data_IF_264642706439
#
_entry.id   IF_264642706439
#
_cell.length_a   1.000
_cell.length_b   1.000
_cell.length_c   1.000
_cell.angle_alpha   90.00
_cell.angle_beta   90.00
_cell.angle_gamma   90.00
#
_symmetry.space_group_name_H-M   'P 1'
#
loop_
_entity.id
_entity.type
_entity.pdbx_description
1 polymer ?
#
# COMPACT_ATOMS: atom_id res chain seq x y z
N UNK A 1 -61.98 -9.38 19.45
CA UNK A 1 -61.15 -8.63 19.19
C UNK A 1 -60.17 -9.08 17.50
N UNK A 2 -60.73 -8.36 16.60
CA UNK A 2 -60.45 -8.57 15.46
C UNK A 2 -58.71 -8.52 15.13
N UNK A 3 -58.05 -9.50 14.53
CA UNK A 3 -56.85 -9.60 13.66
C UNK A 3 -56.72 -8.47 12.66
N UNK A 4 -55.57 -8.05 12.48
CA UNK A 4 -55.05 -7.12 11.45
C UNK A 4 -55.47 -7.92 10.38
N UNK A 5 -55.31 -6.97 8.76
CA UNK A 5 -55.30 -7.65 7.88
C UNK A 5 -54.04 -7.68 7.44
N UNK A 6 -53.71 -8.82 6.68
CA UNK A 6 -52.74 -9.14 6.37
C UNK A 6 -52.09 -7.51 5.01
N UNK A 7 -51.19 -6.88 5.40
CA UNK A 7 -51.33 -6.35 4.23
C UNK A 7 -50.31 -6.56 3.05
N UNK A 8 -51.35 -7.02 2.31
CA UNK A 8 -50.37 -7.24 1.19
C UNK A 8 -50.20 -6.47 0.18
N UNK A 9 -48.96 -6.34 -0.27
CA UNK A 9 -48.38 -4.81 -1.00
C UNK A 9 -48.34 -5.30 -2.06
N UNK A 10 -49.40 -5.58 -2.98
CA UNK A 10 -49.24 -5.78 -4.79
C UNK A 10 -48.47 -4.56 -4.93
N UNK A 11 -47.08 -4.88 -4.58
CA UNK A 11 -46.73 -4.31 -5.64
C UNK A 11 -45.96 -4.99 -7.39
N UNK A 12 -46.93 -4.56 -7.70
CA UNK A 12 -46.86 -5.10 -9.06
C UNK A 12 -45.58 -3.78 -9.88
N UNK A 13 -44.60 -4.04 -9.78
CA UNK A 13 -43.40 -3.59 -10.43
C UNK A 13 -42.74 -4.49 -10.82
N UNK A 14 -42.98 -4.56 -12.32
CA UNK A 14 -42.55 -5.27 -13.20
C UNK A 14 -40.82 -5.60 -12.54
N UNK A 15 -40.70 -6.96 -12.20
CA UNK A 15 -39.60 -7.25 -11.69
C UNK A 15 -38.43 -7.37 -12.67
N UNK A 16 -37.26 -6.23 -12.66
CA UNK A 16 -36.45 -5.90 -13.92
C UNK A 16 -35.13 -7.24 -13.93
N UNK A 17 -35.48 -7.82 -14.94
CA UNK A 17 -35.07 -9.28 -15.53
C UNK A 17 -34.09 -8.86 -16.42
N UNK A 18 -33.91 -7.04 -16.74
CA UNK A 18 -33.04 -7.29 -17.88
C UNK A 18 -31.60 -7.54 -17.17
N UNK A 19 -30.80 -7.52 -18.61
CA UNK A 19 -29.02 -7.88 -18.55
C UNK A 19 -28.89 -7.10 -17.67
N UNK A 20 -29.12 -5.59 -17.60
CA UNK A 20 -28.29 -5.24 -16.51
C UNK A 20 -28.43 -4.97 -15.26
N UNK A 21 -29.70 -5.23 -15.09
CA UNK A 21 -29.92 -5.82 -13.43
C UNK A 21 -29.19 -7.30 -13.42
N UNK A 22 -29.23 -8.01 -13.77
CA UNK A 22 -28.51 -9.80 -13.48
C UNK A 22 -27.10 -9.69 -13.97
N UNK A 23 -26.42 -8.79 -14.47
CA UNK A 23 -25.07 -9.08 -15.09
C UNK A 23 -24.39 -8.76 -13.33
N UNK A 24 -23.72 -9.54 -13.04
CA UNK A 24 -22.68 -9.03 -11.89
C UNK A 24 -21.52 -8.99 -12.81
N UNK A 25 -21.21 -7.50 -13.40
CA UNK A 25 -19.73 -7.70 -13.46
C UNK A 25 -18.68 -7.59 -12.77
N UNK A 26 -17.60 -8.64 -13.22
CA UNK A 26 -16.75 -8.94 -12.56
C UNK A 26 -15.64 -7.84 -12.30
N UNK A 27 -14.68 -7.12 -11.56
CA UNK A 27 -13.64 -6.10 -11.85
C UNK A 27 -12.64 -6.49 -12.38
N UNK A 28 -12.08 -5.40 -13.61
CA UNK A 28 -11.42 -5.67 -14.66
C UNK A 28 -9.75 -6.44 -13.78
N UNK A 29 -9.24 -7.35 -14.32
CA UNK A 29 -8.11 -7.26 -14.08
C UNK A 29 -7.14 -6.72 -13.46
N UNK A 30 -6.87 -6.77 -12.29
CA UNK A 30 -5.47 -5.50 -11.65
C UNK A 30 -4.67 -5.58 -12.98
N UNK A 31 -4.13 -4.41 -13.10
CA UNK A 31 -3.06 -4.14 -14.32
C UNK A 31 -1.51 -4.86 -13.88
N UNK A 32 -0.36 -5.14 -14.50
CA UNK A 32 0.35 -5.80 -13.75
C UNK A 32 1.12 -4.55 -13.16
N UNK A 33 1.82 -4.90 -12.55
CA UNK A 33 2.52 -3.91 -11.80
C UNK A 33 4.42 -4.14 -12.15
N UNK A 34 4.73 -5.06 -12.99
CA UNK A 34 5.90 -5.45 -13.87
C UNK A 34 5.66 -6.61 -15.15
N UNK A 35 5.89 -6.04 -15.99
CA UNK A 35 5.97 -6.92 -16.93
C UNK A 35 7.00 -7.33 -17.71
N UNK A 36 7.03 -8.60 -18.14
CA UNK A 36 8.37 -8.89 -19.38
C UNK A 36 9.00 -7.65 -20.30
N UNK A 37 11.08 -7.69 -19.95
CA UNK A 37 10.97 -6.72 -20.86
C UNK A 37 12.63 -7.38 -21.13
N UNK A 38 12.95 -7.31 -22.84
CA UNK A 38 13.90 -8.04 -23.18
C UNK A 38 15.17 -7.63 -21.89
N UNK A 39 15.95 -8.40 -21.49
CA UNK A 39 17.24 -8.64 -21.14
C UNK A 39 18.30 -7.54 -21.45
N UNK A 40 19.33 -6.74 -21.43
CA UNK A 40 20.14 -5.64 -21.94
C UNK A 40 21.10 -6.74 -22.95
N UNK A 41 21.40 -8.09 -22.72
CA UNK A 41 22.02 -8.98 -23.27
C UNK A 41 21.58 -9.45 -24.27
N UNK A 42 21.96 -9.87 -25.92
CA UNK A 42 21.51 -10.49 -26.40
C UNK A 42 21.00 -12.01 -26.10
N UNK A 43 20.17 -12.64 -26.48
CA UNK A 43 19.81 -14.08 -25.85
C UNK A 43 19.50 -14.54 -24.81
N UNK A 44 19.59 -13.19 -23.56
CA UNK A 44 19.26 -13.32 -22.10
C UNK A 44 18.03 -13.50 -22.00
N UNK A 45 17.53 -14.30 -21.20
CA UNK A 45 15.29 -14.37 -21.08
C UNK A 45 15.47 -12.89 -20.40
N UNK A 46 13.98 -12.77 -20.54
CA UNK A 46 13.35 -11.49 -20.38
C UNK A 46 13.36 -11.51 -18.93
N UNK A 47 13.29 -10.03 -18.47
CA UNK A 47 13.28 -9.79 -16.86
C UNK A 47 12.21 -8.70 -16.51
N UNK A 48 11.54 -9.16 -15.13
CA UNK A 48 10.41 -8.46 -14.98
C UNK A 48 10.61 -6.90 -14.61
N UNK A 49 10.13 -6.30 -15.31
CA UNK A 49 10.57 -4.46 -15.01
C UNK A 49 9.31 -3.79 -14.84
N UNK A 50 9.43 -2.79 -13.76
CA UNK A 50 8.11 -1.96 -13.71
C UNK A 50 8.09 -0.95 -15.00
N UNK A 51 6.99 -0.76 -15.32
CA UNK A 51 6.66 0.59 -16.30
C UNK A 51 7.66 1.78 -16.46
N UNK A 52 7.55 2.15 -15.37
CA UNK A 52 9.27 3.54 -15.25
C UNK A 52 9.10 3.57 -13.77
N UNK A 53 10.03 4.78 -13.81
CA UNK A 53 10.37 5.20 -12.52
C UNK A 53 9.32 5.69 -11.68
N UNK A 54 7.94 6.08 -11.84
CA UNK A 54 6.86 6.58 -11.51
C UNK A 54 6.27 5.22 -10.95
N UNK A 55 5.81 4.31 -11.80
CA UNK A 55 5.34 3.16 -11.05
C UNK A 55 5.67 2.35 -9.73
N UNK A 56 7.56 2.40 -10.30
CA UNK A 56 7.86 1.82 -9.10
C UNK A 56 8.05 2.81 -8.20
N UNK A 57 8.07 3.92 -8.00
CA UNK A 57 8.18 4.77 -7.11
C UNK A 57 6.78 4.47 -6.14
N UNK A 58 5.58 4.71 -7.09
CA UNK A 58 4.22 4.53 -6.43
C UNK A 58 4.20 3.30 -5.58
N UNK A 59 4.54 2.15 -6.35
CA UNK A 59 4.81 0.47 -5.45
C UNK A 59 5.57 0.56 -4.54
N UNK A 60 6.68 1.17 -4.34
CA UNK A 60 7.60 1.45 -3.16
C UNK A 60 6.69 1.97 -2.09
N UNK A 61 5.91 3.57 -2.54
CA UNK A 61 5.54 4.31 -1.28
C UNK A 61 4.30 3.21 -0.93
N UNK A 62 3.51 2.12 -1.55
CA UNK A 62 2.51 1.62 -1.38
C UNK A 62 2.94 0.87 -0.51
N UNK A 63 3.64 -0.21 -0.76
CA UNK A 63 4.26 -0.94 -0.30
C UNK A 63 4.90 -0.69 1.00
N UNK A 64 5.42 0.36 1.61
CA UNK A 64 6.28 1.14 2.93
C UNK A 64 4.85 1.24 3.78
N UNK A 65 3.55 1.93 2.79
CA UNK A 65 2.17 2.50 3.75
C UNK A 65 1.68 1.45 4.19
N UNK A 66 1.41 0.22 3.06
CA UNK A 66 1.62 -1.19 3.97
C UNK A 66 2.04 -1.65 4.98
N UNK A 67 2.84 -2.10 4.85
CA UNK A 67 3.86 -2.42 6.08
C UNK A 67 3.95 -1.54 7.71
N UNK A 68 3.65 -0.39 7.29
CA UNK A 68 3.56 0.50 8.42
C UNK A 68 2.41 0.43 8.85
N UNK A 69 1.43 0.69 8.50
CA UNK A 69 0.04 0.60 8.98
C UNK A 69 -0.24 -1.38 9.58
N UNK A 70 0.30 -1.97 8.87
CA UNK A 70 0.49 -3.36 9.65
C UNK A 70 1.14 -3.25 10.82
N UNK A 71 2.80 -2.52 10.87
CA UNK A 71 3.10 -2.38 12.18
C UNK A 71 2.40 -1.63 13.34
N UNK A 72 1.58 -0.82 12.60
CA UNK A 72 0.66 0.05 13.83
C UNK A 72 -0.48 -0.72 14.52
N UNK A 73 -1.06 -1.55 13.49
CA UNK A 73 -2.20 -2.68 14.11
C UNK A 73 -1.22 -3.40 14.96
N UNK A 74 0.01 -4.02 14.48
CA UNK A 74 0.45 -5.22 15.78
C UNK A 74 0.89 -4.07 16.81
N UNK A 75 1.26 -2.70 16.93
CA UNK A 75 1.78 -2.02 17.89
C UNK A 75 0.66 -1.70 18.89
N UNK A 76 -0.55 -1.77 18.06
CA UNK A 76 -1.94 -1.62 19.00
C UNK A 76 -2.01 -2.68 19.94
N UNK A 77 -1.60 -3.88 19.59
CA UNK A 77 -2.11 -4.95 20.41
C UNK A 77 -0.88 -4.50 21.15
N UNK A 78 0.54 -4.98 21.41
CA UNK A 78 1.22 -4.60 22.20
C UNK A 78 1.46 -3.65 23.23
N UNK A 79 0.98 -2.43 22.54
CA UNK A 79 0.65 -1.57 23.33
C UNK A 79 -0.05 -1.42 24.27
N UNK A 80 -1.59 -2.06 24.17
CA UNK A 80 -2.60 -2.23 25.01
C UNK A 80 -2.55 -3.60 26.10
N UNK A 81 -1.57 -4.51 26.11
CA UNK A 81 -1.11 -5.06 26.71
C UNK A 81 0.10 -4.75 27.96
N UNK A 82 0.77 -3.59 27.33
CA UNK A 82 1.83 -3.22 27.93
C UNK A 82 1.31 -1.99 28.82
N UNK A 83 0.30 -1.26 28.20
CA UNK A 83 -0.15 -0.41 28.96
C UNK A 83 -1.11 -1.15 30.81
N UNK A 84 -1.93 -2.35 30.08
CA UNK A 84 -3.03 -3.38 30.91
C UNK A 84 -1.66 -3.64 31.95
N UNK A 85 -0.68 -4.36 31.69
CA UNK A 85 0.70 -4.52 32.87
C UNK A 85 1.10 -3.50 33.46
N UNK A 86 1.11 -2.31 33.02
CA UNK A 86 1.79 -1.48 33.92
C UNK A 86 0.74 -0.89 34.85
N UNK A 87 -0.39 -0.28 34.37
CA UNK A 87 -1.32 0.11 35.30
C UNK A 87 -2.54 -0.75 36.02
N UNK A 88 -2.22 -2.18 35.62
CA UNK A 88 -2.81 -3.27 37.02
C UNK A 88 -2.05 -2.91 38.55
N UNK A 89 -3.39 -2.49 39.32
CA UNK A 89 -2.60 -2.71 40.36
C UNK A 89 -2.37 -3.59 41.23
N UNK A 90 -1.18 -4.02 41.96
CA UNK A 90 -0.55 -4.97 42.53
C UNK A 90 -1.03 -5.88 43.31
N UNK A 91 -1.35 -7.29 42.88
CA UNK A 91 -2.17 -8.24 43.31
C UNK A 91 -2.41 -8.32 44.41
N UNK A 92 -1.36 -7.96 45.58
CA UNK A 92 -1.21 -8.05 47.22
C UNK A 92 -2.77 -6.97 47.82
N UNK A 93 -2.77 -5.86 46.83
CA UNK A 93 -3.85 -4.67 47.09
C UNK A 93 -5.63 -5.56 47.52
N UNK A 94 -5.56 -6.38 46.80
CA UNK A 94 -7.15 -7.08 46.60
C UNK A 94 -7.02 -7.68 47.60
N UNK A 95 -5.52 -8.59 48.29
CA UNK A 95 -5.82 -9.86 49.03
C UNK A 95 -5.96 -9.00 50.70
N UNK A 96 -5.58 -7.67 50.67
CA UNK A 96 -5.72 -6.64 52.27
C UNK A 96 -7.25 -6.16 52.10
N UNK A 97 -7.76 -6.83 51.17
CA UNK A 97 -9.20 -5.82 51.34
C UNK A 97 -9.04 -4.30 51.19
N UNK A 98 -7.77 -4.29 50.70
CA UNK A 98 -8.03 -2.24 50.26
C UNK A 98 -8.88 -1.81 48.97
N UNK A 99 -9.42 -0.62 49.09
CA UNK A 99 -10.34 -0.06 48.28
C UNK A 99 -10.68 -0.75 47.07
N UNK A 100 -12.07 -0.93 46.69
CA UNK A 100 -12.00 -1.34 44.93
C UNK A 100 -11.18 -1.01 44.31
N UNK A 101 -10.70 -1.22 43.23
CA UNK A 101 -9.66 -0.96 42.07
C UNK A 101 -10.53 0.04 41.76
N UNK A 102 -9.99 1.55 41.70
CA UNK A 102 -10.45 3.22 41.01
C UNK A 102 -9.96 2.59 39.48
N UNK A 103 -11.57 2.16 38.74
CA UNK A 103 -11.43 1.84 37.74
C UNK A 103 -11.47 3.08 36.43
N UNK A 104 -11.45 4.20 36.89
CA UNK A 104 -11.48 5.66 36.08
C UNK A 104 -9.75 5.95 36.27
N UNK A 105 -9.00 5.79 37.47
CA UNK A 105 -7.56 5.79 37.66
C UNK A 105 -7.03 5.10 36.82
N UNK A 106 -7.19 3.98 36.61
CA UNK A 106 -6.85 2.95 35.77
C UNK A 106 -6.72 2.95 34.60
N UNK A 107 -8.28 3.27 33.75
CA UNK A 107 -8.30 4.04 32.63
C UNK A 107 -7.64 5.14 32.06
N UNK A 108 -7.38 6.11 32.62
CA UNK A 108 -6.70 7.15 32.59
C UNK A 108 -5.19 6.70 32.54
N UNK A 109 -4.90 5.62 33.09
CA UNK A 109 -3.25 5.54 33.09
C UNK A 109 -3.24 4.60 31.94
N UNK A 110 -3.84 3.55 31.68
CA UNK A 110 -3.80 2.79 30.09
C UNK A 110 -4.12 3.34 29.03
N UNK A 111 -5.10 4.76 28.96
CA UNK A 111 -4.82 5.67 27.48
C UNK A 111 -3.35 6.09 27.59
N UNK A 112 -2.69 6.95 29.01
CA UNK A 112 -1.28 7.83 28.76
C UNK A 112 -0.56 6.91 28.19
N UNK A 113 -0.62 5.38 28.85
CA UNK A 113 0.70 4.39 28.91
C UNK A 113 0.37 3.86 26.91
N UNK A 114 -0.92 3.53 26.49
CA UNK A 114 -1.22 3.11 25.49
C UNK A 114 -0.86 4.69 24.05
N UNK A 115 -0.93 5.82 24.42
CA UNK A 115 -0.56 6.73 23.95
C UNK A 115 0.72 7.21 23.68
N UNK A 116 1.52 7.09 24.82
CA UNK A 116 3.06 7.14 24.67
C UNK A 116 3.81 5.41 24.33
N UNK A 117 3.08 4.90 24.24
CA UNK A 117 3.59 3.53 23.59
C UNK A 117 3.52 3.48 22.06
N UNK A 118 2.20 4.00 21.47
CA UNK A 118 1.87 4.27 20.14
C UNK A 118 2.88 5.04 19.31
N UNK A 119 3.09 6.46 19.79
CA UNK A 119 3.88 7.40 19.57
C UNK A 119 5.17 6.87 19.62
N UNK A 120 6.50 6.59 20.31
CA UNK A 120 7.40 5.38 20.05
C UNK A 120 7.16 4.29 19.11
N UNK A 121 6.50 3.92 18.73
CA UNK A 121 5.92 2.85 17.85
C UNK A 121 6.32 3.07 16.49
N UNK A 122 5.56 4.41 15.87
CA UNK A 122 5.48 4.63 14.87
C UNK A 122 6.88 4.64 13.74
N UNK A 123 7.89 5.56 14.79
CA UNK A 123 9.28 5.75 13.78
C UNK A 123 10.13 3.95 14.10
N UNK A 124 9.13 3.27 14.77
CA UNK A 124 10.21 2.10 14.56
C UNK A 124 9.27 1.31 13.55
N UNK A 125 8.21 1.44 13.49
CA UNK A 125 7.59 0.75 12.44
C UNK A 125 8.03 1.57 10.69
N UNK A 126 8.17 2.67 10.81
CA UNK A 126 8.49 3.24 9.64
C UNK A 126 9.92 2.76 9.30
N UNK A 127 10.81 2.94 10.22
CA UNK A 127 11.99 1.73 9.89
C UNK A 127 12.34 0.68 9.84
N UNK A 128 10.96 0.03 10.35
CA UNK A 128 11.13 -1.53 9.62
C UNK A 128 10.34 -1.51 8.41
N UNK A 129 9.57 -0.69 8.35
CA UNK A 129 9.09 -0.78 6.16
C UNK A 129 9.65 -0.78 5.39
N UNK A 130 10.54 0.54 5.63
CA UNK A 130 11.76 0.97 4.89
C UNK A 130 13.06 -0.21 4.71
N UNK A 131 13.37 -0.57 5.95
CA UNK A 131 13.93 -2.01 5.88
C UNK A 131 13.63 -3.34 5.24
N UNK A 132 12.41 -3.57 5.09
CA UNK A 132 11.89 -4.42 4.37
C UNK A 132 11.35 -4.05 2.69
N UNK A 133 11.15 -2.90 2.63
CA UNK A 133 10.85 -2.42 1.22
C UNK A 133 12.48 -2.79 0.17
N UNK A 134 13.58 -2.63 0.80
CA UNK A 134 14.96 -2.31 0.69
C UNK A 134 15.36 -3.33 -0.82
N UNK A 135 15.08 -4.76 -0.24
CA UNK A 135 15.48 -5.79 -0.79
C UNK A 135 14.61 -6.40 -2.07
N UNK A 136 13.34 -6.41 -1.59
CA UNK A 136 12.38 -6.51 -3.34
C UNK A 136 12.71 -5.26 -4.61
N UNK A 137 12.79 -4.07 -3.87
CA UNK A 137 12.54 -3.14 -4.55
C UNK A 137 14.47 -2.55 -5.24
N UNK A 138 15.13 -2.63 -4.27
CA UNK A 138 16.87 -2.30 -4.78
C UNK A 138 16.79 -2.79 -6.13
N UNK A 139 16.96 -4.46 -6.25
CA UNK A 139 17.03 -4.91 -6.80
C UNK A 139 15.54 -5.45 -8.56
N UNK A 140 14.98 -4.26 -7.89
CA UNK A 140 13.49 -4.27 -9.07
C UNK A 140 13.94 -3.55 -10.40
N UNK A 141 13.75 -4.38 -11.40
CA UNK A 141 13.80 -3.93 -12.82
C UNK A 141 13.07 -2.31 -12.95
N UNK A 142 13.27 -1.50 -14.00
CA UNK A 142 12.27 -0.25 -14.55
C UNK A 142 13.17 -0.22 -15.59
N UNK A 143 12.00 -0.36 -16.90
CA UNK A 143 11.75 -0.21 -17.99
C UNK A 143 12.74 1.07 -18.39
N UNK A 144 13.01 1.20 -19.16
CA UNK A 144 14.03 2.31 -20.24
C UNK A 144 13.00 3.41 -20.82
N UNK A 145 12.69 4.51 -21.12
CA UNK A 145 11.75 5.22 -21.54
C UNK A 145 11.60 4.50 -23.27
N UNK A 146 12.89 4.46 -23.42
CA UNK A 146 12.62 4.30 -25.25
C UNK A 146 12.30 2.90 -25.87
N UNK A 147 12.25 1.72 -24.41
CA UNK A 147 11.51 0.42 -25.01
C UNK A 147 10.14 0.59 -25.15
N UNK A 148 9.76 1.76 -24.20
CA UNK A 148 7.95 1.47 -24.19
C UNK A 148 7.00 2.37 -25.23
N UNK A 149 8.31 3.13 -26.22
CA UNK A 149 7.72 4.09 -27.03
C UNK A 149 7.72 3.00 -28.56
N UNK A 150 8.35 2.03 -28.64
CA UNK A 150 8.73 1.48 -29.50
C UNK A 150 8.36 0.08 -29.63
N UNK A 151 7.32 -0.63 -28.52
CA UNK A 151 6.72 -1.59 -28.00
C UNK A 151 5.12 -1.50 -28.16
N UNK A 152 4.29 -1.94 -28.91
CA UNK A 152 2.79 -2.77 -28.01
C UNK A 152 3.00 -3.55 -27.17
N UNK A 153 2.87 -2.72 -26.40
CA UNK A 153 2.92 -3.80 -24.74
C UNK A 153 2.04 -3.76 -24.14
N UNK A 154 1.01 -4.76 -24.62
CA UNK A 154 -0.95 -4.57 -24.14
C UNK A 154 -0.93 -4.80 -22.74
N UNK A 155 0.60 -5.08 -21.73
CA UNK A 155 0.55 -5.65 -20.84
C UNK A 155 0.61 -4.77 -19.42
N UNK A 156 0.93 -3.41 -20.06
CA UNK A 156 0.41 -2.53 -19.29
C UNK A 156 -0.85 -2.19 -19.09
N UNK A 157 -1.71 -2.04 -20.16
CA UNK A 157 -3.09 -1.82 -20.82
C UNK A 157 -4.04 -2.24 -20.76
N UNK A 158 -4.11 -3.46 -19.73
CA UNK A 158 -5.24 -3.82 -19.71
C UNK A 158 -6.33 -3.07 -19.02
N UNK A 159 -7.07 -2.40 -19.52
CA UNK A 159 -8.24 -1.07 -18.76
C UNK A 159 -8.24 -0.20 -19.15
N UNK A 160 -7.58 0.40 -19.95
CA UNK A 160 -7.81 1.81 -20.83
C UNK A 160 -8.17 1.80 -22.08
N UNK A 161 -9.87 2.07 -22.04
CA UNK A 161 -10.20 2.70 -23.18
C UNK A 161 -9.41 3.49 -23.92
N UNK A 162 -9.18 2.97 -25.47
CA UNK A 162 -8.23 3.77 -25.68
C UNK A 162 -8.59 5.39 -26.65
N UNK A 163 -10.02 6.14 -25.50
CA UNK A 163 -10.74 7.61 -26.21
C UNK A 163 -10.13 8.68 -24.93
N UNK A 164 -9.50 7.55 -23.53
CA UNK A 164 -9.16 9.06 -22.77
C UNK A 164 -7.49 9.34 -23.24
N UNK A 165 -7.48 10.66 -23.86
CA UNK A 165 -6.22 11.80 -24.16
C UNK A 165 -5.55 11.29 -22.82
N UNK A 166 -4.22 11.19 -23.32
CA UNK A 166 -2.96 11.27 -21.94
C UNK A 166 -3.22 12.87 -21.35
N UNK A 167 -3.85 12.57 -20.27
CA UNK A 167 -3.51 13.40 -19.14
C UNK A 167 -1.80 12.95 -18.64
N UNK A 168 -1.00 13.26 -19.36
CA UNK A 168 0.25 13.72 -19.22
C UNK A 168 0.43 14.71 -18.09
N UNK A 169 0.57 14.35 -16.53
CA UNK A 169 1.12 14.51 -15.46
C UNK A 169 2.34 14.45 -15.82
N UNK A 170 2.78 15.15 -17.15
CA UNK A 170 4.75 15.23 -17.18
C UNK A 170 5.09 16.40 -15.93
N UNK A 171 5.70 15.38 -15.06
CA UNK A 171 6.47 15.95 -14.27
C UNK A 171 7.80 15.85 -15.18
N UNK A 172 8.54 16.95 -15.51
CA UNK A 172 8.89 17.55 -16.44
C UNK A 172 10.61 16.63 -15.74
N UNK A 173 10.85 15.64 -16.06
CA UNK A 173 12.46 14.92 -16.23
C UNK A 173 12.53 14.27 -17.45
N UNK A 174 13.15 15.76 -18.04
CA UNK A 174 13.96 15.50 -18.99
C UNK A 174 15.35 14.50 -18.83
N UNK A 175 14.92 13.48 -18.65
CA UNK A 175 16.31 12.05 -18.41
C UNK A 175 16.72 11.75 -19.80
N UNK A 176 17.72 12.89 -20.21
CA UNK A 176 18.67 13.56 -21.28
C UNK A 176 19.70 11.53 -21.41
N UNK A 177 18.87 10.77 -21.40
CA UNK A 177 19.78 9.28 -21.41
C UNK A 177 20.29 9.48 -23.13
N UNK A 178 21.50 9.80 -23.13
CA UNK A 178 22.14 8.93 -24.18
C UNK A 178 21.55 8.24 -25.11
N UNK A 179 20.95 8.26 -26.04
CA UNK A 179 20.15 6.89 -26.97
C UNK A 179 21.26 6.09 -27.42
N UNK A 180 21.85 4.91 -26.15
CA UNK A 180 22.50 3.89 -26.56
C UNK A 180 21.21 3.23 -26.47
N UNK A 181 21.01 2.53 -27.44
CA UNK A 181 20.10 1.31 -28.13
C UNK A 181 19.97 0.20 -27.21
N UNK A 182 21.41 -0.21 -26.25
CA UNK A 182 21.72 -1.03 -26.04
C UNK A 182 21.03 -1.18 -24.01
N UNK A 183 20.35 -0.19 -23.23
CA UNK A 183 20.17 -0.51 -22.12
C UNK A 183 18.43 -0.65 -22.76
N UNK A 184 17.67 -1.30 -22.09
CA UNK A 184 16.17 -1.92 -21.66
C UNK A 184 15.76 -1.46 -20.42
N UNK A 185 16.60 -1.85 -19.07
CA UNK A 185 16.47 -1.67 -17.99
C UNK A 185 17.39 -1.03 -17.09
N UNK A 186 17.06 -0.36 -16.20
CA UNK A 186 17.63 -0.62 -14.62
C UNK A 186 17.55 -0.91 -13.76
N UNK A 187 18.39 -0.92 -12.47
CA UNK A 187 17.95 -1.48 -11.43
C UNK A 187 17.19 -0.09 -10.39
N UNK A 188 16.18 -0.61 -9.43
CA UNK A 188 15.99 0.62 -8.62
C UNK A 188 16.92 1.06 -7.71
N UNK A 189 18.35 0.87 -7.15
CA UNK A 189 19.31 0.87 -6.66
C UNK A 189 19.83 2.13 -7.37
N UNK A 190 19.73 2.35 -8.64
CA UNK A 190 20.59 3.05 -9.90
C UNK A 190 19.86 4.45 -9.33
N UNK A 191 18.09 4.61 -8.94
CA UNK A 191 17.60 5.49 -8.59
C UNK A 191 17.25 6.10 -7.24
N UNK A 192 17.77 5.19 -6.11
CA UNK A 192 17.99 5.25 -4.69
C UNK A 192 19.37 5.89 -4.52
N UNK A 193 20.38 5.76 -5.31
CA UNK A 193 21.57 6.24 -5.55
C UNK A 193 21.31 7.88 -5.23
N UNK A 194 20.88 8.03 -6.79
CA UNK A 194 20.44 9.19 -7.23
C UNK A 194 20.16 10.28 -6.43
N UNK A 195 18.95 10.01 -5.74
CA UNK A 195 17.91 10.08 -4.65
C UNK A 195 18.94 10.91 -3.32
N UNK A 196 19.77 9.63 -2.82
CA UNK A 196 20.62 10.10 -2.10
C UNK A 196 21.45 11.09 -2.34
N UNK A 197 22.40 11.04 -3.42
CA UNK A 197 23.10 12.32 -3.64
C UNK A 197 22.85 13.84 -3.71
N UNK A 198 21.28 13.43 -4.18
CA UNK A 198 20.58 15.09 -4.26
C UNK A 198 20.12 15.52 -2.81
N UNK A 199 19.98 14.45 -1.98
CA UNK A 199 19.90 15.09 -0.51
C UNK A 199 20.81 15.50 0.00
N UNK A 200 22.20 15.01 -0.24
CA UNK A 200 23.45 15.89 0.01
C UNK A 200 23.95 17.37 -0.70
N UNK A 201 23.12 17.41 -1.64
CA UNK A 201 24.25 18.67 -2.48
C UNK A 201 22.44 19.53 -2.13
N UNK A 202 22.09 19.21 -1.60
CA UNK A 202 20.82 20.44 -1.01
C UNK A 202 21.01 20.64 0.46
N UNK A 203 22.05 20.09 1.58
CA UNK A 203 22.29 20.33 2.95
C UNK A 203 23.49 21.12 3.17
#
# INVERSE_FOLDING_TARGET
MAAPPYGGSTDDSPEDYSAAATVVRFDPPLPLLRAPVPSAAPGEPHVLAFRDAASWRAAWDAAEASLVSQCEAGARSGCSITASRKCKPPWWKGLLGAAPTDYEERERCEEREMAACLEAAKEACIKFAKGKCIGPFRDARIASGGLLENTDFDVWGAGGDKTASASSCALNNQQLFNPDHSVTNYRGSDLLDRLSAKDNDNA
#
